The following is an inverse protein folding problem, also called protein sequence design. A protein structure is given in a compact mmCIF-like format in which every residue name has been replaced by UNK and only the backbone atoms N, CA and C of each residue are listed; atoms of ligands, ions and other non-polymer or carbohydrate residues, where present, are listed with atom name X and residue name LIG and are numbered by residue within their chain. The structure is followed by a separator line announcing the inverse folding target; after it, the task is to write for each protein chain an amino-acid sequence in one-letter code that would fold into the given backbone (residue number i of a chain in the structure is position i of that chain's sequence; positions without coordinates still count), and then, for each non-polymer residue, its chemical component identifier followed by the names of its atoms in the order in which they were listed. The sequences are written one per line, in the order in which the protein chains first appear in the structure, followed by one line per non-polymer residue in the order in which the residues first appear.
data_IF_966609617502
#
_entry.id   IF_966609617502
#
_cell.length_a   1.000
_cell.length_b   1.000
_cell.length_c   1.000
_cell.angle_alpha   90.00
_cell.angle_beta   90.00
_cell.angle_gamma   90.00
#
_symmetry.space_group_name_H-M   'P 1'
#
loop_
_entity.id
_entity.type
_entity.pdbx_description
1 polymer ?
#
# COMPACT_ATOMS: atom_id res chain seq x y z
N UNK A 1 7.62 -4.31 -19.79
CA UNK A 1 8.31 -3.35 -18.72
C UNK A 1 8.50 -3.34 -17.26
N UNK A 2 9.69 -3.53 -16.72
CA UNK A 2 10.45 -4.17 -15.35
C UNK A 2 9.57 -3.24 -14.33
N UNK A 3 8.91 -3.89 -13.43
CA UNK A 3 8.69 -3.03 -11.73
C UNK A 3 9.88 -1.94 -11.77
N UNK A 4 11.24 -2.09 -11.30
CA UNK A 4 12.16 -1.44 -11.47
C UNK A 4 12.20 0.14 -11.81
N UNK A 5 11.59 -0.07 -13.29
CA UNK A 5 11.71 1.22 -14.02
C UNK A 5 10.36 2.05 -13.80
N UNK A 6 9.15 1.77 -13.05
CA UNK A 6 8.04 2.12 -12.92
C UNK A 6 7.65 2.31 -11.66
N UNK A 7 8.70 1.97 -10.27
CA UNK A 7 8.48 2.33 -8.95
C UNK A 7 8.78 3.08 -8.60
N UNK A 8 8.24 3.66 -7.60
CA UNK A 8 8.55 5.29 -6.70
C UNK A 8 9.06 4.86 -5.69
N UNK A 9 10.39 5.07 -5.89
CA UNK A 9 11.79 4.58 -4.74
C UNK A 9 11.69 5.63 -3.40
N UNK A 10 10.75 6.55 -3.93
CA UNK A 10 10.70 7.30 -2.46
C UNK A 10 9.78 6.87 -1.49
N UNK A 11 9.86 5.71 -0.59
CA UNK A 11 8.69 5.17 -0.23
C UNK A 11 8.95 5.85 1.11
N UNK A 12 7.71 6.15 2.12
CA UNK A 12 7.15 6.91 3.55
C UNK A 12 7.38 5.51 4.17
N UNK A 13 8.32 5.35 5.29
CA UNK A 13 7.95 3.98 6.10
C UNK A 13 7.78 4.70 7.10
N UNK A 14 7.59 4.01 8.47
CA UNK A 14 6.84 4.21 9.62
C UNK A 14 7.00 3.07 10.71
N UNK A 15 7.49 3.01 11.70
CA UNK A 15 7.87 2.08 13.00
C UNK A 15 6.32 1.69 13.29
N UNK A 16 6.70 0.39 13.69
CA UNK A 16 5.52 0.25 14.35
C UNK A 16 4.60 0.73 15.89
N UNK A 17 5.89 1.29 16.73
CA UNK A 17 5.71 1.84 17.76
C UNK A 17 5.08 2.80 17.86
N UNK A 18 4.99 3.68 16.87
CA UNK A 18 4.01 5.42 16.33
C UNK A 18 2.83 4.87 17.08
N UNK A 19 2.20 6.43 17.35
CA UNK A 19 0.25 6.08 17.64
C UNK A 19 -0.34 6.57 16.58
N UNK A 20 -1.31 5.95 16.26
CA UNK A 20 -2.14 6.20 15.31
C UNK A 20 -2.49 7.84 14.67
N UNK A 21 -2.38 8.52 15.71
CA UNK A 21 -2.50 10.10 15.90
C UNK A 21 -0.69 9.96 14.98
N UNK A 22 0.38 9.90 14.92
CA UNK A 22 1.59 10.37 14.09
C UNK A 22 1.09 9.75 12.75
N UNK A 23 1.17 9.03 12.99
CA UNK A 23 0.93 8.03 11.12
C UNK A 23 -0.37 9.10 10.56
N UNK A 24 -1.35 9.03 10.97
CA UNK A 24 -2.07 9.87 10.51
C UNK A 24 -1.57 11.09 9.89
N UNK A 25 -0.53 12.08 10.67
CA UNK A 25 0.19 13.24 10.43
C UNK A 25 0.77 13.01 9.23
N UNK A 26 1.43 11.96 9.06
CA UNK A 26 2.19 11.61 8.22
C UNK A 26 1.66 11.17 6.89
N UNK A 27 0.47 10.83 6.64
CA UNK A 27 -0.10 10.45 5.68
C UNK A 27 -0.97 11.82 4.95
N UNK A 28 -1.51 13.06 5.68
CA UNK A 28 -1.77 13.97 5.47
C UNK A 28 -0.83 14.77 4.59
N UNK A 29 0.51 14.86 5.55
CA UNK A 29 1.37 15.67 5.31
C UNK A 29 1.85 15.08 4.24
N UNK A 30 1.83 14.04 3.51
CA UNK A 30 2.53 13.00 2.36
C UNK A 30 1.35 12.87 1.27
N UNK A 31 0.28 13.23 2.03
CA UNK A 31 -0.87 13.50 1.04
C UNK A 31 -0.93 11.59 0.11
N UNK A 32 -0.59 10.64 0.82
CA UNK A 32 -0.29 9.51 1.04
C UNK A 32 -1.24 8.59 1.78
N UNK A 33 -2.29 7.37 1.13
CA UNK A 33 -3.22 6.79 1.76
C UNK A 33 -2.91 5.25 2.20
N UNK A 34 -1.70 4.83 2.07
CA UNK A 34 -0.84 3.53 3.25
C UNK A 34 0.69 4.29 3.70
N UNK A 35 0.85 3.06 5.14
CA UNK A 35 2.71 3.36 5.09
C UNK A 35 2.85 2.33 5.11
N UNK A 36 4.19 1.68 4.33
CA UNK A 36 4.85 0.75 5.10
C UNK A 36 5.35 0.81 6.27
N UNK A 37 4.99 -0.33 7.33
CA UNK A 37 5.39 -0.02 8.58
C UNK A 37 6.61 -1.22 8.26
N UNK A 38 7.57 -0.70 9.24
CA UNK A 38 9.22 -1.41 8.93
C UNK A 38 9.82 -1.51 10.15
N UNK A 39 10.65 -2.73 10.57
CA UNK A 39 11.23 -3.11 11.78
C UNK A 39 12.76 -3.63 11.66
N UNK A 40 14.20 -2.98 11.89
CA UNK A 40 15.06 -3.63 11.80
C UNK A 40 15.25 -4.47 10.10
N UNK A 41 14.92 -3.03 9.33
CA UNK A 41 15.23 -3.25 7.94
C UNK A 41 13.54 -4.06 7.51
N UNK A 42 13.39 -4.76 8.50
CA UNK A 42 12.19 -5.99 7.26
C UNK A 42 10.79 -5.44 7.54
N UNK A 43 10.16 -5.25 6.59
CA UNK A 43 8.69 -5.04 6.23
C UNK A 43 7.84 -5.78 7.37
N UNK A 44 7.24 -4.93 8.03
CA UNK A 44 6.55 -6.14 9.41
C UNK A 44 4.84 -5.89 8.85
N UNK A 45 4.27 -4.64 8.36
CA UNK A 45 3.27 -4.32 8.14
C UNK A 45 2.19 -3.63 6.83
N UNK A 46 1.56 -3.08 6.85
CA UNK A 46 0.97 -2.08 6.11
C UNK A 46 -0.57 -1.36 6.89
N UNK A 47 -0.04 0.12 6.31
CA UNK A 47 -1.10 0.81 7.54
C UNK A 47 -1.89 1.77 6.13
N UNK A 48 -2.99 1.15 6.21
CA UNK A 48 -4.32 2.39 5.42
C UNK A 48 -5.10 3.25 5.83
N UNK A 49 -5.60 4.13 5.40
CA UNK A 49 -6.78 5.16 5.98
C UNK A 49 -7.85 4.17 6.12
N UNK A 50 -8.32 3.04 5.93
CA UNK A 50 -9.33 2.64 6.40
C UNK A 50 -9.06 1.60 7.65
N UNK A 51 -7.34 1.26 7.88
CA UNK A 51 -7.04 1.16 9.68
C UNK A 51 -7.49 1.68 10.46
N UNK A 52 -7.57 3.17 9.83
CA UNK A 52 -7.36 4.52 10.82
C UNK A 52 -8.71 4.61 11.13
N UNK A 53 -9.92 4.82 10.06
CA UNK A 53 -11.04 4.85 9.79
C UNK A 53 -11.84 4.10 10.76
N UNK A 54 -11.12 2.66 10.68
CA UNK A 54 -11.74 1.59 11.76
C UNK A 54 -11.69 1.61 13.26
N UNK A 55 -10.75 2.19 13.40
CA UNK A 55 -10.00 2.64 15.02
C UNK A 55 -10.73 3.44 15.37
N UNK A 56 -10.95 4.74 14.87
CA UNK A 56 -12.24 5.65 14.91
C UNK A 56 -13.29 5.65 15.38
N UNK A 57 -14.11 4.58 14.17
CA UNK A 57 -15.11 3.70 14.64
C UNK A 57 -15.30 3.08 15.43
N UNK A 58 -14.43 1.89 15.91
CA UNK A 58 -14.09 1.41 17.26
C UNK A 58 -13.91 2.68 18.53
N UNK A 59 -13.75 3.77 18.48
CA UNK A 59 -13.72 4.87 19.84
C UNK A 59 -12.46 4.56 20.28
N UNK A 60 -11.38 3.86 19.72
CA UNK A 60 -9.72 3.94 20.08
C UNK A 60 -9.62 4.75 20.84
N UNK A 61 -8.21 5.16 21.14
CA UNK A 61 -7.67 6.29 21.53
C UNK A 61 -6.56 6.27 20.69
N UNK A 62 -7.03 7.51 19.78
CA UNK A 62 -5.76 7.69 18.82
C UNK A 62 -4.38 7.86 19.16
N UNK A 63 -4.01 8.28 20.24
CA UNK A 63 -2.71 8.95 21.17
C UNK A 63 -1.80 7.66 21.74
N UNK A 64 -2.95 6.45 22.41
CA UNK A 64 -2.28 5.65 22.90
C UNK A 64 -2.03 4.41 21.97
N UNK A 65 -3.07 4.31 20.72
CA UNK A 65 -3.34 3.44 20.17
C UNK A 65 -1.74 3.18 19.55
N UNK A 66 -1.22 2.56 19.45
CA UNK A 66 -0.09 2.29 18.06
C UNK A 66 -0.21 1.59 17.52
N UNK A 67 0.40 1.89 15.61
CA UNK A 67 0.43 1.07 14.69
C UNK A 67 0.61 -0.90 14.46
N UNK A 68 1.05 -0.91 15.47
CA UNK A 68 1.40 -2.95 15.46
C UNK A 68 -0.30 -3.27 16.04
N UNK A 69 -1.13 -2.57 16.84
CA UNK A 69 -2.20 -3.07 16.84
C UNK A 69 -3.09 -3.09 15.69
N UNK A 70 -3.39 -2.24 14.26
CA UNK A 70 -4.01 -1.99 13.69
C UNK A 70 -3.65 -2.53 12.74
N UNK A 71 -2.04 -2.73 12.07
CA UNK A 71 -1.71 -2.28 10.57
C UNK A 71 -1.67 -4.32 10.47
N UNK A 72 -1.80 -3.95 9.23
CA UNK A 72 -2.01 -5.22 8.60
C UNK A 72 -0.66 -6.21 8.22
N UNK A 73 -0.50 -7.35 9.13
CA UNK A 73 0.69 -8.15 9.44
C UNK A 73 0.78 -9.11 7.85
N UNK A 74 0.07 -8.90 6.96
CA UNK A 74 0.03 -9.73 5.61
C UNK A 74 0.18 -8.95 4.64
N UNK A 75 1.74 -8.79 4.25
CA UNK A 75 2.50 -7.74 3.52
C UNK A 75 2.36 -8.95 2.13
N UNK A 76 1.86 -8.48 0.72
CA UNK A 76 2.25 -8.95 -0.35
C UNK A 76 3.65 -8.02 -1.15
N UNK A 77 4.69 -8.68 -1.10
CA UNK A 77 5.79 -7.55 -1.90
C UNK A 77 6.18 -8.52 -3.42
N UNK A 78 6.52 -7.72 -3.85
CA UNK A 78 7.07 -8.36 -5.83
C UNK A 78 8.44 -7.93 -5.83
N UNK A 79 9.17 -8.55 -6.33
CA UNK A 79 10.83 -8.45 -6.27
C UNK A 79 10.70 -6.95 -7.57
N UNK A 80 11.54 -6.72 -7.81
CA UNK A 80 11.70 -5.47 -8.51
C UNK A 80 12.39 -5.90 -9.59
N UNK A 81 12.29 -7.18 -10.12
CA UNK A 81 13.39 -7.61 -11.49
C UNK A 81 11.75 -7.98 -12.45
N UNK A 82 10.73 -8.19 -11.48
CA UNK A 82 9.69 -8.44 -12.17
C UNK A 82 9.14 -7.84 -13.16
N UNK A 83 7.78 -7.93 -13.67
CA UNK A 83 6.95 -7.26 -15.07
C UNK A 83 6.21 -6.65 -14.29
N UNK A 84 5.91 -5.56 -14.67
CA UNK A 84 4.46 -4.92 -14.43
C UNK A 84 3.11 -5.47 -14.73
N UNK A 85 3.38 -6.56 -15.62
CA UNK A 85 2.29 -7.52 -15.50
C UNK A 85 1.81 -8.70 -14.29
N UNK A 86 3.65 -8.76 -13.81
CA UNK A 86 3.18 -9.84 -13.15
C UNK A 86 2.72 -9.24 -11.39
N UNK A 87 2.75 -7.67 -11.71
CA UNK A 87 2.42 -6.47 -10.42
C UNK A 87 0.96 -6.86 -10.46
N UNK A 88 0.39 -6.58 -11.46
CA UNK A 88 -1.39 -6.24 -11.86
C UNK A 88 -2.16 -7.76 -11.60
N UNK A 89 -1.17 -8.94 -11.94
CA UNK A 89 -1.69 -10.41 -12.11
C UNK A 89 -2.00 -10.55 -10.68
N UNK A 90 -0.82 -10.14 -9.67
CA UNK A 90 -0.54 -10.36 -8.14
C UNK A 90 -1.49 -9.06 -7.51
N UNK A 91 -1.67 -8.19 -7.83
CA UNK A 91 -3.02 -6.81 -7.05
C UNK A 91 -4.18 -7.53 -7.94
N UNK A 92 -4.72 -8.08 -8.84
CA UNK A 92 -6.13 -9.06 -9.15
C UNK A 92 -5.89 -10.19 -8.27
N UNK A 93 -4.93 -10.89 -7.92
CA UNK A 93 -4.83 -12.08 -7.27
C UNK A 93 -5.59 -11.82 -6.02
N UNK A 94 -4.73 -10.82 -5.18
CA UNK A 94 -4.62 -10.45 -4.35
C UNK A 94 -5.60 -9.30 -3.44
N UNK A 95 -6.49 -8.88 -4.18
CA UNK A 95 -7.30 -7.74 -4.56
C UNK A 95 -6.78 -6.33 -3.78
N UNK A 96 -5.62 -5.75 -3.90
CA UNK A 96 -4.81 -4.89 -3.74
C UNK A 96 -4.53 -4.08 -4.94
N UNK A 97 -4.03 -3.01 -4.22
CA UNK A 97 -3.66 -1.52 -5.32
C UNK A 97 -2.53 -1.38 -5.45
N UNK A 98 -1.71 -1.47 -4.43
CA UNK A 98 -0.35 -1.35 -4.21
C UNK A 98 0.73 -2.37 -3.67
N UNK A 99 1.65 -2.69 -4.05
CA UNK A 99 2.88 -3.49 -3.87
C UNK A 99 3.76 -2.79 -3.37
N UNK A 100 4.50 -3.00 -2.60
CA UNK A 100 6.09 -2.77 -1.34
C UNK A 100 7.04 -3.55 -2.70
N UNK A 101 7.83 -3.52 -3.28
CA UNK A 101 8.56 -3.76 -3.97
C UNK A 101 10.43 -4.34 -3.12
N UNK A 102 10.71 -5.54 -3.10
CA UNK A 102 11.97 -5.38 -2.78
C UNK A 102 13.01 -6.18 -4.15
N UNK A 103 14.17 -5.44 -3.52
CA UNK A 103 15.14 -6.09 -3.64
C UNK A 103 16.25 -6.59 -3.07
N UNK A 104 16.98 -7.92 -3.35
CA UNK A 104 17.31 -9.04 -2.54
C UNK A 104 16.45 -8.95 -1.46
N UNK A 105 15.35 -8.83 -1.44
CA UNK A 105 14.48 -8.93 -0.15
C UNK A 105 14.53 -7.73 1.23
N UNK A 106 14.66 -6.84 0.74
CA UNK A 106 14.57 -5.47 1.35
C UNK A 106 13.64 -4.65 0.52
N UNK A 107 13.22 -3.52 1.13
CA UNK A 107 12.34 -2.24 0.50
C UNK A 107 13.38 -1.48 -0.17
N UNK A 108 12.40 -1.95 -1.63
CA UNK A 108 13.40 -1.06 -2.43
C UNK A 108 12.48 0.17 -3.44
N UNK A 109 11.30 0.14 -3.18
CA UNK A 109 10.41 1.03 -3.53
C UNK A 109 8.68 0.40 -3.62
N UNK A 110 7.82 1.49 -3.61
CA UNK A 110 6.55 0.69 -3.77
C UNK A 110 5.98 1.06 -5.65
N UNK A 111 4.83 0.05 -6.16
CA UNK A 111 3.95 0.01 -7.05
C UNK A 111 2.62 0.21 -6.78
N UNK A 112 2.09 1.03 -7.70
CA UNK A 112 0.17 1.31 -7.32
C UNK A 112 0.37 0.84 -8.67
N UNK A 113 -1.30 0.35 -8.30
CA UNK A 113 -2.46 0.28 -10.00
C UNK A 113 -2.27 2.10 -10.19
N UNK A 114 -2.22 2.88 -9.68
CA UNK A 114 -2.26 4.20 -10.77
C UNK A 114 -1.30 4.61 -10.98
N UNK A 115 0.11 4.05 -10.78
CA UNK A 115 1.20 3.98 -11.30
C UNK A 115 1.23 3.45 -12.64
N UNK A 116 1.15 2.23 -12.48
CA UNK A 116 0.53 1.33 -13.74
C UNK A 116 -0.01 1.70 -14.81
N UNK A 117 -1.61 2.17 -14.78
CA UNK A 117 -2.36 2.90 -16.03
C UNK A 117 -1.31 4.42 -16.61
N UNK A 118 -0.17 5.42 -15.99
CA UNK A 118 0.00 5.99 -16.76
C UNK A 118 1.26 5.36 -17.48
N UNK A 119 1.47 4.31 -17.21
CA UNK A 119 2.87 3.74 -18.68
C UNK A 119 2.58 2.04 -19.25
N UNK A 120 1.59 1.80 -18.90
CA UNK A 120 0.83 0.32 -19.54
C UNK A 120 -0.46 0.87 -19.56
N UNK A 121 -1.05 1.67 -20.52
CA UNK A 121 -2.52 2.04 -20.84
C UNK A 121 -3.53 0.50 -20.72
N UNK A 122 -2.59 -0.42 -21.73
CA UNK A 122 -3.34 -1.89 -21.56
C UNK A 122 -3.96 -2.39 -21.01
N UNK A 123 -3.01 -2.28 -19.71
CA UNK A 123 -3.26 -3.15 -18.41
C UNK A 123 -4.97 -2.64 -17.90
N UNK A 124 -5.60 -1.20 -18.63
CA UNK A 124 -6.82 -0.75 -17.72
C UNK A 124 -7.71 -1.69 -17.53
N UNK A 125 -7.72 -2.46 -18.05
CA UNK A 125 -9.09 -3.31 -17.95
C UNK A 125 -8.84 -4.16 -16.50
N UNK A 126 -8.20 -4.78 -16.54
CA UNK A 126 -7.66 -5.31 -15.29
C UNK A 126 -7.80 -4.05 -13.84
N UNK A 127 -6.92 -3.11 -13.96
CA UNK A 127 -7.19 -2.20 -13.29
C UNK A 127 -8.21 -1.34 -13.11
N UNK A 128 -8.98 -1.31 -13.65
CA UNK A 128 -10.28 -0.69 -13.69
C UNK A 128 -11.09 -2.02 -12.51
N UNK A 129 -11.04 -3.23 -12.83
CA UNK A 129 -11.42 -4.29 -11.93
C UNK A 129 -10.86 -4.22 -10.49
N UNK A 130 -9.97 -3.96 -10.38
CA UNK A 130 -9.30 -3.34 -9.36
C UNK A 130 -10.07 -2.35 -8.17
N UNK A 131 -10.01 -1.16 -9.25
CA UNK A 131 -10.40 0.30 -8.63
C UNK A 131 -12.06 -0.01 -7.83
N UNK A 132 -12.82 -0.82 -8.81
CA UNK A 132 -14.31 -0.98 -8.50
C UNK A 132 -14.75 -1.75 -7.39
N UNK A 133 -13.72 -2.81 -7.31
CA UNK A 133 -13.97 -3.79 -5.55
C UNK A 133 -13.49 -3.08 -4.86
N UNK A 134 -12.93 -1.53 -4.74
CA UNK A 134 -12.93 -1.60 -3.54
C UNK A 134 -14.03 -0.56 -3.05
N UNK A 135 -15.07 0.33 -4.01
CA UNK A 135 -15.34 1.09 -3.64
C UNK A 135 -17.02 0.20 -3.15
N UNK A 136 -17.92 0.00 -1.81
CA UNK A 136 -19.11 -0.40 -1.72
C UNK A 136 -19.86 0.23 -1.95
N UNK A 137 -20.88 -0.20 -3.17
CA UNK A 137 -21.63 0.59 -3.57
C UNK A 137 -22.13 1.41 -4.59
N UNK A 138 -20.65 1.51 -5.92
CA UNK A 138 -20.30 1.77 -6.76
C UNK A 138 -20.74 1.22 -7.83
N UNK A 139 -21.26 1.99 -8.80
CA UNK A 139 -21.73 1.21 -9.52
C UNK A 139 -21.21 1.94 -11.05
N UNK A 140 -20.16 1.86 -10.82
CA UNK A 140 -19.66 2.36 -12.30
C UNK A 140 -19.15 3.85 -12.25
N UNK A 141 -18.71 4.48 -13.71
CA UNK A 141 -18.05 5.41 -13.96
C UNK A 141 -16.65 5.78 -13.04
#
# INVERSE_FOLDING_TARGET
MLIKDVMNREVVVIRPSISLREASKVMCERHIGSLIVVENDDIVGILTQTDILKAVAEERDLDTTIVEEVMNKKVFTIDYEKTVEDAVNLMMEKRIKRLPVTKDGKLAGIITASDIITVEPKLITGIANLLSMKIPGYKGG
#
